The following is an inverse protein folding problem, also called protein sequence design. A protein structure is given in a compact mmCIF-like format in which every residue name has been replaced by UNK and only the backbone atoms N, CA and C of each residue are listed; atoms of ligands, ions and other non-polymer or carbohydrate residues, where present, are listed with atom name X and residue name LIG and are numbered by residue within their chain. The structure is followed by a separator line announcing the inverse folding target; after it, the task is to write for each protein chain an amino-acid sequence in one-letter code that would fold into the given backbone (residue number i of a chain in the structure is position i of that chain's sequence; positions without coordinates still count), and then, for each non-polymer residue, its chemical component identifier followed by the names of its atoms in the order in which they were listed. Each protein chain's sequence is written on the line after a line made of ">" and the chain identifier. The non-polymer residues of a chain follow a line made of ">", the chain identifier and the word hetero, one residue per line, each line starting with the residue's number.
data_IF_190075059092
#
_entry.id   IF_190075059092
#
_cell.length_a   1.000
_cell.length_b   1.000
_cell.length_c   1.000
_cell.angle_alpha   90.00
_cell.angle_beta   90.00
_cell.angle_gamma   90.00
#
_symmetry.space_group_name_H-M   'P 1'
#
loop_
_entity.id
_entity.type
_entity.pdbx_description
1 polymer ?
#
# COMPACT_ATOMS: atom_id res chain seq x y z
N UNK A 1 52.72 -21.82 -6.03
CA UNK A 1 51.85 -22.06 -5.16
C UNK A 1 51.23 -20.70 -4.00
N UNK A 2 52.00 -19.76 -3.92
CA UNK A 2 51.51 -18.56 -2.99
C UNK A 2 50.16 -17.93 -3.93
N UNK A 3 50.94 -18.14 -5.13
CA UNK A 3 49.05 -17.07 -6.06
C UNK A 3 47.97 -17.84 -5.66
N UNK A 4 48.11 -19.56 -6.22
CA UNK A 4 46.83 -20.29 -5.85
C UNK A 4 46.17 -20.13 -4.54
N UNK A 5 46.86 -20.16 -3.53
CA UNK A 5 46.50 -20.02 -2.57
C UNK A 5 45.62 -18.18 -2.20
N UNK A 6 45.86 -17.68 -2.72
CA UNK A 6 45.65 -16.19 -2.34
C UNK A 6 44.11 -15.89 -3.52
N UNK A 7 43.89 -16.60 -4.29
CA UNK A 7 43.05 -16.65 -4.96
C UNK A 7 41.65 -17.75 -4.43
N UNK A 8 41.90 -18.82 -3.76
CA UNK A 8 41.34 -20.15 -3.29
C UNK A 8 40.24 -18.88 -1.94
N UNK A 9 41.66 -17.76 -1.15
CA UNK A 9 40.74 -17.61 -0.06
C UNK A 9 39.71 -16.32 -0.77
N UNK A 10 39.93 -15.78 -1.64
CA UNK A 10 39.13 -14.43 -2.69
C UNK A 10 37.64 -15.14 -2.99
N UNK A 11 37.99 -16.58 -2.94
CA UNK A 11 36.94 -16.71 -3.96
C UNK A 11 35.56 -17.47 -2.29
N UNK A 12 36.50 -17.85 -1.75
CA UNK A 12 35.48 -18.58 0.16
C UNK A 12 35.23 -17.28 0.49
N UNK A 13 35.23 -15.76 -0.03
CA UNK A 13 34.98 -14.95 0.73
C UNK A 13 33.99 -14.23 0.46
N UNK A 14 33.16 -14.46 -1.39
CA UNK A 14 32.46 -14.50 -2.23
C UNK A 14 31.02 -15.25 -2.13
N UNK A 15 31.20 -16.66 -0.98
CA UNK A 15 30.21 -17.59 -0.74
C UNK A 15 29.84 -17.30 0.77
N UNK A 16 29.65 -16.67 1.60
CA UNK A 16 29.15 -16.26 2.60
C UNK A 16 27.70 -16.01 2.24
N UNK A 17 26.69 -16.66 2.86
CA UNK A 17 25.41 -16.71 2.35
C UNK A 17 25.14 -14.97 3.49
N UNK A 18 24.87 -13.81 2.65
CA UNK A 18 24.52 -12.87 3.20
C UNK A 18 22.95 -13.54 4.47
N UNK A 19 23.70 -13.51 5.59
CA UNK A 19 22.53 -13.79 6.82
C UNK A 19 21.63 -12.51 6.72
N UNK A 20 20.83 -12.74 6.63
CA UNK A 20 19.74 -11.72 6.90
C UNK A 20 19.91 -11.21 9.24
N UNK A 21 20.18 -10.17 8.78
CA UNK A 21 20.37 -9.72 10.66
C UNK A 21 18.91 -9.70 10.86
N UNK A 22 18.44 -10.63 12.03
CA UNK A 22 17.44 -11.01 12.63
C UNK A 22 17.20 -10.44 14.30
N UNK A 23 16.68 -9.43 14.33
CA UNK A 23 16.75 -8.28 15.47
C UNK A 23 14.86 -8.21 16.38
N UNK A 24 14.53 -9.39 16.31
CA UNK A 24 12.94 -9.58 16.97
C UNK A 24 13.16 -9.17 17.94
N UNK A 25 13.61 -8.95 19.13
CA UNK A 25 13.86 -8.28 20.30
C UNK A 25 14.28 -6.38 20.31
N UNK A 26 13.61 -5.96 19.97
CA UNK A 26 13.33 -4.30 20.25
C UNK A 26 12.33 -3.79 21.20
N UNK A 27 12.03 -4.90 22.58
CA UNK A 27 10.67 -4.58 23.26
C UNK A 27 11.33 -5.39 24.37
N UNK A 28 11.12 -4.97 25.53
CA UNK A 28 11.39 -5.37 26.99
C UNK A 28 10.32 -6.19 26.83
N UNK A 29 8.89 -6.11 26.47
CA UNK A 29 8.09 -7.24 26.56
C UNK A 29 7.45 -7.08 25.32
N UNK A 30 7.30 -8.81 24.73
CA UNK A 30 6.68 -9.19 23.53
C UNK A 30 5.29 -10.13 23.66
N UNK A 31 4.73 -9.91 22.87
CA UNK A 31 3.50 -10.45 22.66
C UNK A 31 3.93 -11.42 21.36
N UNK A 32 3.63 -13.22 21.60
CA UNK A 32 3.59 -13.87 20.91
C UNK A 32 1.87 -14.41 20.86
N UNK A 33 1.40 -14.28 19.57
CA UNK A 33 0.17 -15.01 19.36
C UNK A 33 -0.39 -16.18 18.31
N UNK A 34 -0.49 -16.79 18.67
CA UNK A 34 -0.71 -17.84 17.62
C UNK A 34 -2.04 -18.47 17.23
N UNK A 35 -2.64 -18.82 16.48
CA UNK A 35 -4.14 -18.98 15.77
C UNK A 35 -4.33 -20.75 15.92
N UNK A 36 -4.47 -21.59 16.07
CA UNK A 36 -5.03 -22.79 15.79
C UNK A 36 -4.86 -23.18 14.51
N UNK A 37 -4.92 -22.13 13.65
CA UNK A 37 -4.79 -22.70 12.22
C UNK A 37 -3.46 -21.81 11.55
N UNK A 38 -2.75 -22.37 11.13
CA UNK A 38 -1.11 -21.92 10.58
C UNK A 38 -1.71 -21.06 9.23
N UNK A 39 -2.75 -20.65 8.93
CA UNK A 39 -2.82 -19.44 7.32
C UNK A 39 -3.37 -18.71 8.22
N UNK A 40 -4.01 -18.44 9.63
CA UNK A 40 -5.09 -17.80 10.45
C UNK A 40 -6.58 -17.72 9.28
N UNK A 41 -7.01 -18.37 8.63
CA UNK A 41 -8.25 -18.36 8.29
C UNK A 41 -8.93 -19.71 8.77
N UNK A 42 -10.71 -19.77 8.66
CA UNK A 42 -11.84 -20.27 9.24
C UNK A 42 -12.72 -20.25 7.75
N UNK A 43 -13.64 -21.36 8.67
CA UNK A 43 -14.73 -20.92 7.25
C UNK A 43 -15.88 -20.15 8.51
N UNK A 44 -16.73 -19.48 7.74
CA UNK A 44 -17.95 -18.96 8.44
C UNK A 44 -18.39 -20.50 8.78
N UNK A 45 -19.03 -19.84 10.91
CA UNK A 45 -19.34 -20.38 11.08
C UNK A 45 -18.33 -21.73 12.55
N UNK A 46 -17.19 -22.19 11.92
CA UNK A 46 -16.66 -22.22 12.74
C UNK A 46 -15.62 -21.38 13.67
N UNK A 47 -14.84 -22.18 14.79
CA UNK A 47 -13.80 -21.03 16.07
C UNK A 47 -13.15 -20.94 15.87
N UNK A 48 -12.75 -19.57 15.89
CA UNK A 48 -10.98 -19.82 16.09
C UNK A 48 -10.53 -19.50 17.23
N UNK A 49 -9.55 -20.40 17.71
CA UNK A 49 -8.65 -19.95 19.18
C UNK A 49 -7.21 -19.37 19.02
N UNK A 50 -6.89 -18.42 19.40
CA UNK A 50 -5.63 -18.14 19.42
C UNK A 50 -4.73 -18.31 20.97
N UNK A 51 -3.91 -19.83 20.87
CA UNK A 51 -2.93 -18.88 22.30
C UNK A 51 -2.34 -17.84 22.26
N UNK A 52 -2.19 -17.35 23.68
CA UNK A 52 -1.22 -16.24 23.86
C UNK A 52 -0.69 -16.33 24.84
N UNK A 53 1.20 -15.52 24.57
CA UNK A 53 1.91 -15.39 25.36
C UNK A 53 2.34 -13.97 25.47
N UNK A 54 2.92 -14.08 26.70
CA UNK A 54 3.50 -12.29 26.63
C UNK A 54 5.18 -12.61 27.55
N UNK A 55 6.31 -11.94 26.96
CA UNK A 55 7.52 -12.47 27.05
C UNK A 55 8.18 -11.39 27.41
N UNK A 56 9.06 -11.42 28.92
CA UNK A 56 9.64 -10.00 29.30
C UNK A 56 11.24 -10.30 29.03
N UNK A 57 12.18 -9.88 28.38
CA UNK A 57 13.41 -10.13 28.40
C UNK A 57 13.67 -12.02 27.64
N UNK A 58 12.62 -11.87 26.47
CA UNK A 58 12.31 -13.75 26.32
C UNK A 58 12.38 -14.51 27.10
N UNK A 59 11.69 -14.51 28.16
CA UNK A 59 11.47 -15.21 29.53
C UNK A 59 9.41 -15.18 29.30
N UNK A 60 8.74 -16.45 29.73
CA UNK A 60 7.31 -16.63 29.53
C UNK A 60 7.14 -15.82 31.19
N UNK A 61 6.65 -14.73 30.90
CA UNK A 61 5.57 -14.29 32.31
C UNK A 61 4.32 -15.25 32.85
N UNK A 62 4.47 -15.80 33.98
CA UNK A 62 3.11 -16.51 34.62
C UNK A 62 2.69 -15.73 34.91
N UNK A 63 1.28 -15.79 35.78
CA UNK A 63 0.64 -15.74 36.52
C UNK A 63 -0.21 -14.07 36.03
N UNK A 64 0.49 -13.44 35.13
CA UNK A 64 -0.15 -12.12 34.50
C UNK A 64 -1.55 -12.39 33.85
N UNK A 65 -2.38 -11.23 34.55
CA UNK A 65 -4.28 -11.22 33.91
C UNK A 65 -3.73 -10.59 31.96
N UNK A 66 -4.17 -11.31 31.20
CA UNK A 66 -4.68 -10.56 29.72
C UNK A 66 -5.91 -10.15 29.88
N UNK A 67 -6.59 -9.44 29.93
CA UNK A 67 -7.49 -8.53 29.34
C UNK A 67 -7.50 -8.83 27.50
N UNK A 68 -9.06 -9.02 27.32
CA UNK A 68 -9.07 -8.92 26.10
C UNK A 68 -10.66 -8.52 25.55
N UNK A 69 -11.03 -7.68 24.45
CA UNK A 69 -12.04 -7.34 23.61
C UNK A 69 -11.88 -7.87 22.27
N UNK A 70 -13.20 -8.36 22.09
CA UNK A 70 -13.30 -8.63 20.45
C UNK A 70 -14.42 -8.17 19.45
N UNK A 71 -14.07 -8.39 18.08
CA UNK A 71 -15.65 -7.60 17.36
C UNK A 71 -14.78 -7.95 16.09
N UNK A 72 -15.97 -7.25 15.12
CA UNK A 72 -15.26 -7.68 14.18
C UNK A 72 -14.33 -6.53 13.27
N UNK A 73 -13.44 -6.43 12.38
CA UNK A 73 -12.51 -5.69 11.81
C UNK A 73 -12.91 -4.26 11.87
N UNK A 74 -12.30 -3.15 12.50
CA UNK A 74 -12.71 -2.10 12.61
C UNK A 74 -13.52 -1.73 13.28
N UNK A 75 -14.61 -2.96 13.88
CA UNK A 75 -15.73 -2.39 14.40
C UNK A 75 -15.71 -2.37 15.86
N UNK A 76 -17.17 -1.73 16.51
CA UNK A 76 -16.93 -1.96 18.08
C UNK A 76 -16.75 -3.62 18.60
N UNK A 77 -16.34 -3.39 20.05
CA UNK A 77 -16.48 -4.82 20.43
C UNK A 77 -18.02 -5.30 20.54
N UNK A 78 -18.00 -6.49 20.76
CA UNK A 78 -18.75 -7.39 20.92
C UNK A 78 -19.30 -8.92 22.13
N UNK A 79 -17.62 -8.74 22.44
CA UNK A 79 -17.72 -9.48 23.56
C UNK A 79 -16.20 -8.74 24.78
N UNK A 80 -15.49 -9.37 25.33
CA UNK A 80 -15.15 -8.78 26.20
C UNK A 80 -14.55 -10.17 27.53
N UNK A 81 -13.36 -9.92 27.70
CA UNK A 81 -13.36 -11.19 29.03
C UNK A 81 -11.46 -11.08 29.33
N UNK A 82 -11.25 -11.85 29.80
CA UNK A 82 -9.91 -11.44 30.74
C UNK A 82 -9.57 -13.34 30.62
N UNK A 83 -8.03 -13.99 31.25
CA UNK A 83 -7.55 -14.80 31.29
C UNK A 83 -6.20 -14.80 31.80
N UNK A 84 -6.05 -15.69 32.45
CA UNK A 84 -4.48 -15.28 33.17
C UNK A 84 -3.16 -16.67 32.45
N UNK A 85 -2.18 -16.14 32.57
CA UNK A 85 -1.30 -17.18 31.72
C UNK A 85 -0.73 -17.94 32.60
N UNK A 86 -0.92 -19.49 32.60
CA UNK A 86 -0.44 -20.44 33.05
C UNK A 86 0.87 -21.01 32.41
N UNK A 87 2.04 -20.75 33.31
CA UNK A 87 3.66 -21.51 32.82
C UNK A 87 3.47 -20.68 31.29
N UNK A 88 3.18 -19.22 31.57
CA UNK A 88 3.30 -18.19 30.44
C UNK A 88 2.50 -18.25 29.11
N UNK A 89 1.54 -19.21 28.91
CA UNK A 89 0.92 -18.77 28.11
C UNK A 89 -0.81 -19.23 28.77
N UNK A 90 -2.10 -18.73 28.16
CA UNK A 90 -3.17 -19.28 27.39
C UNK A 90 -3.79 -19.23 26.08
N UNK A 91 -4.90 -19.66 26.64
CA UNK A 91 -5.87 -19.68 25.43
C UNK A 91 -7.11 -18.78 25.28
N UNK A 92 -7.35 -18.30 24.16
CA UNK A 92 -8.54 -17.03 23.93
C UNK A 92 -9.41 -17.55 22.99
N UNK A 93 -10.50 -17.79 22.98
CA UNK A 93 -11.56 -18.38 22.12
C UNK A 93 -12.10 -17.27 21.50
N UNK A 94 -11.47 -17.16 20.32
CA UNK A 94 -11.67 -15.73 19.91
C UNK A 94 -13.26 -15.47 18.85
N UNK A 95 -14.01 -16.87 18.82
CA UNK A 95 -15.39 -17.02 18.52
C UNK A 95 -15.38 -17.98 16.89
N UNK A 96 -16.41 -16.78 16.44
CA UNK A 96 -16.82 -17.51 14.71
C UNK A 96 -17.57 -15.96 14.57
N UNK A 97 -17.43 -16.43 13.22
CA UNK A 97 -18.15 -14.99 12.26
C UNK A 97 -19.77 -15.81 11.65
N UNK A 98 -20.78 -15.69 11.84
CA UNK A 98 -22.10 -15.62 10.40
C UNK A 98 -21.54 -15.50 9.15
N UNK A 99 -20.80 -14.45 8.54
CA UNK A 99 -20.47 -13.74 7.61
C UNK A 99 -18.73 -13.64 7.02
N UNK A 100 -18.38 -13.62 5.59
CA UNK A 100 -17.01 -13.06 5.34
C UNK A 100 -16.33 -12.48 6.17
N UNK A 101 -15.69 -12.30 6.53
CA UNK A 101 -14.94 -10.56 6.93
C UNK A 101 -13.82 -11.39 8.10
N UNK A 102 -12.91 -10.44 8.59
CA UNK A 102 -12.33 -10.64 9.79
C UNK A 102 -12.63 -10.56 11.28
N UNK A 103 -12.13 -10.74 12.22
CA UNK A 103 -12.20 -10.55 13.33
C UNK A 103 -11.04 -10.39 14.24
N UNK A 104 -11.16 -9.41 15.14
CA UNK A 104 -9.83 -8.42 15.92
C UNK A 104 -10.02 -8.94 17.34
N UNK A 105 -9.09 -9.58 17.91
CA UNK A 105 -9.02 -9.80 19.11
C UNK A 105 -7.72 -8.88 19.99
N UNK A 106 -8.21 -7.88 20.47
CA UNK A 106 -7.42 -6.75 21.07
C UNK A 106 -7.33 -7.00 22.44
N UNK A 107 -5.71 -6.86 22.98
CA UNK A 107 -5.44 -7.56 23.95
C UNK A 107 -4.83 -6.42 24.76
N UNK A 108 -4.56 -6.65 26.31
CA UNK A 108 -3.71 -5.93 27.27
C UNK A 108 -3.63 -6.56 28.35
N UNK A 109 -2.20 -5.98 28.95
CA UNK A 109 -1.48 -6.85 29.89
C UNK A 109 -1.00 -5.61 30.68
N UNK A 110 -0.74 -5.82 32.21
CA UNK A 110 0.24 -4.74 32.95
C UNK A 110 1.50 -5.89 33.03
N UNK A 111 2.79 -5.03 32.80
CA UNK A 111 3.50 -5.94 33.50
C UNK A 111 4.56 -5.06 34.25
N UNK A 112 5.09 -4.70 35.32
CA UNK A 112 5.39 -3.69 36.13
C UNK A 112 4.92 -2.52 35.76
N UNK A 113 3.88 -2.39 36.25
CA UNK A 113 2.99 -1.01 36.29
C UNK A 113 2.95 -0.37 34.92
N UNK A 114 3.29 -1.20 33.78
CA UNK A 114 3.31 -0.23 32.35
C UNK A 114 2.46 -1.59 31.73
N UNK A 115 1.06 -0.86 31.17
CA UNK A 115 0.10 -1.76 30.03
C UNK A 115 0.52 -1.69 28.85
N UNK A 116 0.81 -2.83 28.24
CA UNK A 116 1.20 -3.37 26.72
C UNK A 116 0.22 -3.99 26.25
N UNK A 117 -0.17 -3.06 24.74
CA UNK A 117 -1.24 -3.43 24.31
C UNK A 117 -1.02 -4.89 23.02
N UNK A 118 -1.88 -5.37 22.43
CA UNK A 118 -1.56 -6.25 21.21
C UNK A 118 -2.96 -6.54 20.44
N UNK A 119 -2.61 -6.61 19.30
CA UNK A 119 -4.49 -7.51 18.58
C UNK A 119 -3.79 -8.70 17.48
N UNK A 120 -4.84 -9.20 17.40
CA UNK A 120 -4.59 -10.18 16.17
C UNK A 120 -5.94 -10.29 15.84
N UNK A 121 -5.99 -10.54 14.12
CA UNK A 121 -6.95 -10.48 13.01
C UNK A 121 -7.22 -11.85 12.54
N UNK A 122 -8.29 -12.47 12.39
CA UNK A 122 -8.07 -14.11 12.03
C UNK A 122 -9.30 -13.52 11.17
N UNK A 123 -9.27 -14.39 10.23
CA UNK A 123 -10.58 -14.15 8.82
C UNK A 123 -11.32 -15.59 8.70
N UNK A 124 -12.46 -15.53 8.13
CA UNK A 124 -13.71 -16.02 8.26
C UNK A 124 -13.90 -15.94 6.65
N UNK A 125 -13.52 -16.93 6.08
CA UNK A 125 -13.95 -16.98 4.16
C UNK A 125 -13.90 -15.87 3.81
N UNK A 126 -12.80 -15.48 3.78
CA UNK A 126 -12.37 -13.71 3.14
C UNK A 126 -12.57 -13.92 1.79
N UNK A 127 -12.13 -15.09 1.14
CA UNK A 127 -12.52 -15.03 -0.50
C UNK A 127 -13.90 -14.96 -0.92
N UNK A 128 -14.91 -15.02 -0.01
CA UNK A 128 -16.04 -14.78 -0.08
C UNK A 128 -16.42 -13.32 0.21
N UNK A 129 -15.83 -12.44 0.53
CA UNK A 129 -16.08 -10.96 0.89
C UNK A 129 -16.46 -10.53 -0.72
N UNK A 130 -17.51 -9.75 -0.27
CA UNK A 130 -18.25 -8.77 -1.68
C UNK A 130 -17.64 -7.51 -1.20
N UNK A 131 -17.50 -6.63 -2.48
CA UNK A 131 -17.54 -5.20 -2.01
C UNK A 131 -18.93 -4.39 -1.49
N UNK A 132 -19.00 -3.69 -0.99
CA UNK A 132 -20.52 -2.45 -0.95
C UNK A 132 -20.51 -1.89 -1.84
N UNK A 133 -19.57 -1.08 -2.44
CA UNK A 133 -19.54 -0.12 -3.44
C UNK A 133 -19.60 -0.92 -4.74
N UNK A 134 -20.75 -0.32 -4.90
CA UNK A 134 -21.30 -0.73 -6.71
C UNK A 134 -20.75 0.39 -7.54
N UNK A 135 -20.87 -0.19 -9.03
CA UNK A 135 -20.39 0.60 -9.89
C UNK A 135 -21.34 1.64 -10.51
N UNK A 136 -21.12 3.16 -10.88
CA UNK A 136 -22.33 3.97 -11.47
C UNK A 136 -22.30 3.67 -12.46
N UNK A 137 -23.77 3.55 -13.44
CA UNK A 137 -24.34 3.18 -14.91
C UNK A 137 -22.60 4.14 -15.82
N UNK A 138 -23.02 5.01 -15.40
CA UNK A 138 -21.91 6.25 -16.50
C UNK A 138 -20.56 6.27 -15.52
N UNK A 139 -20.24 5.18 -15.44
CA UNK A 139 -18.36 5.26 -14.53
C UNK A 139 -17.43 5.39 -15.92
N UNK A 140 -17.91 4.70 -17.02
CA UNK A 140 -16.74 4.67 -17.98
C UNK A 140 -16.68 5.90 -18.77
N UNK A 141 -18.13 6.60 -19.08
CA UNK A 141 -18.21 7.48 -20.03
C UNK A 141 -17.38 8.88 -19.00
N UNK A 142 -17.70 8.60 -17.58
CA UNK A 142 -17.05 9.60 -16.30
C UNK A 142 -15.51 9.97 -17.19
N UNK A 143 -14.74 8.54 -16.73
CA UNK A 143 -13.51 8.67 -17.24
C UNK A 143 -12.80 8.59 -18.32
N UNK A 144 -13.60 8.03 -19.29
CA UNK A 144 -13.15 8.72 -20.71
C UNK A 144 -13.11 9.94 -20.99
N UNK A 145 -14.38 10.61 -20.80
CA UNK A 145 -14.72 12.14 -20.79
C UNK A 145 -13.36 12.80 -20.11
N UNK A 146 -13.17 12.07 -19.24
CA UNK A 146 -11.70 12.98 -18.51
C UNK A 146 -10.69 12.50 -18.98
N UNK A 147 -10.62 11.94 -19.47
CA UNK A 147 -9.05 11.30 -20.02
C UNK A 147 -9.17 12.11 -21.01
N UNK A 148 -10.46 12.02 -21.99
CA UNK A 148 -9.84 12.81 -23.33
C UNK A 148 -9.69 14.50 -23.13
N UNK A 149 -10.42 14.99 -22.19
CA UNK A 149 -10.14 16.61 -21.63
C UNK A 149 -8.21 16.50 -21.78
N UNK A 150 -8.16 15.66 -20.64
CA UNK A 150 -6.41 15.64 -20.39
C UNK A 150 -5.24 15.18 -21.44
N UNK A 151 -5.69 14.80 -22.59
CA UNK A 151 -4.71 14.42 -23.83
C UNK A 151 -5.09 15.49 -24.44
N UNK A 152 -6.18 16.68 -24.52
CA UNK A 152 -5.87 18.34 -25.07
C UNK A 152 -5.10 19.12 -24.92
N UNK A 153 -4.22 18.41 -23.47
CA UNK A 153 -3.71 19.53 -22.92
C UNK A 153 -1.72 18.89 -23.59
N UNK A 154 -1.11 19.77 -23.98
CA UNK A 154 0.57 19.29 -24.49
C UNK A 154 0.92 18.60 -23.43
N UNK A 155 1.91 17.82 -23.31
CA UNK A 155 2.83 17.59 -22.69
C UNK A 155 4.26 18.10 -22.43
N UNK A 156 3.71 18.81 -21.21
CA UNK A 156 4.56 20.07 -21.19
C UNK A 156 5.58 18.96 -19.51
N UNK A 157 6.64 19.28 -19.46
CA UNK A 157 7.76 19.23 -18.04
C UNK A 157 8.87 19.51 -18.36
N UNK A 158 9.52 19.70 -16.99
CA UNK A 158 11.20 20.03 -16.81
C UNK A 158 11.69 19.33 -16.26
N UNK A 159 12.94 18.44 -17.11
CA UNK A 159 13.71 17.69 -16.45
C UNK A 159 15.07 18.58 -16.13
N UNK A 160 15.70 18.13 -14.56
CA UNK A 160 16.90 18.80 -14.52
C UNK A 160 17.61 18.00 -13.54
N UNK A 161 19.10 17.51 -13.79
CA UNK A 161 20.18 16.87 -12.82
C UNK A 161 19.74 16.90 -11.74
N UNK A 162 19.35 15.60 -11.11
CA UNK A 162 19.80 16.04 -9.26
C UNK A 162 21.17 14.97 -9.10
N UNK A 163 22.20 15.80 -8.88
CA UNK A 163 23.56 15.32 -8.99
C UNK A 163 23.32 14.45 -7.62
N UNK A 164 23.25 15.16 -6.73
CA UNK A 164 22.54 14.17 -5.12
C UNK A 164 22.37 12.47 -5.01
N UNK A 165 21.71 12.32 -6.42
CA UNK A 165 20.98 11.14 -6.17
C UNK A 165 21.76 10.63 -7.46
N UNK A 166 22.64 10.52 -8.31
CA UNK A 166 23.35 10.09 -8.85
C UNK A 166 24.65 9.42 -8.67
N UNK A 167 24.51 8.21 -8.82
CA UNK A 167 25.44 7.04 -8.44
C UNK A 167 26.35 6.64 -9.61
N UNK A 168 27.50 5.73 -9.57
CA UNK A 168 28.26 5.41 -10.79
C UNK A 168 27.23 4.41 -12.01
N UNK A 169 26.09 3.67 -11.06
CA UNK A 169 25.46 3.30 -11.98
C UNK A 169 23.81 3.91 -12.53
N UNK A 170 23.37 4.55 -11.81
CA UNK A 170 22.37 6.14 -12.49
C UNK A 170 22.34 6.96 -12.13
N UNK A 171 21.51 7.80 -13.18
CA UNK A 171 21.43 8.73 -13.18
C UNK A 171 19.75 9.32 -12.51
N UNK A 172 19.78 10.50 -11.73
CA UNK A 172 18.20 10.88 -11.81
C UNK A 172 18.39 12.68 -11.96
N UNK A 173 17.13 12.87 -12.34
CA UNK A 173 16.70 14.08 -12.52
C UNK A 173 15.08 14.08 -11.44
N UNK A 174 15.12 15.51 -11.36
CA UNK A 174 13.98 16.10 -10.86
C UNK A 174 13.35 16.60 -11.96
N UNK A 175 11.59 16.16 -12.07
CA UNK A 175 10.98 16.28 -12.69
C UNK A 175 9.49 17.38 -12.40
N UNK A 176 9.33 18.21 -12.85
CA UNK A 176 8.51 19.29 -13.20
C UNK A 176 7.60 18.89 -14.26
N UNK A 177 6.28 18.04 -13.93
CA UNK A 177 5.49 17.92 -14.59
C UNK A 177 3.79 18.47 -14.95
N UNK A 178 3.78 18.83 -15.79
CA UNK A 178 1.75 19.52 -16.00
C UNK A 178 0.50 18.78 -16.06
N UNK A 179 0.09 18.90 -15.24
CA UNK A 179 -0.81 17.68 -15.15
C UNK A 179 -2.32 18.47 -15.33
N UNK A 180 -2.86 19.34 -15.65
CA UNK A 180 -3.91 20.32 -16.45
C UNK A 180 -3.41 21.37 -17.24
N UNK A 181 -4.39 21.83 -17.72
CA UNK A 181 -4.39 23.08 -18.53
C UNK A 181 -4.46 24.04 -17.36
N UNK A 182 -4.96 24.02 -16.53
CA UNK A 182 -4.56 25.29 -15.50
C UNK A 182 -3.50 25.54 -14.99
N UNK A 183 -2.27 24.48 -15.56
CA UNK A 183 -0.84 24.83 -15.12
C UNK A 183 0.05 23.62 -14.18
N UNK A 184 -1.58 23.43 -13.01
CA UNK A 184 -1.19 22.34 -12.19
C UNK A 184 -0.28 21.50 -12.43
N UNK A 185 0.92 21.03 -11.86
CA UNK A 185 1.93 20.14 -11.77
C UNK A 185 1.88 18.81 -10.60
N UNK A 186 2.44 18.19 -11.27
CA UNK A 186 2.92 16.89 -10.30
C UNK A 186 4.89 17.25 -10.12
N UNK A 187 5.63 16.81 -9.16
CA UNK A 187 6.81 16.48 -9.38
C UNK A 187 7.52 15.26 -8.82
N UNK A 188 8.09 14.75 -9.25
CA UNK A 188 9.26 13.36 -9.14
C UNK A 188 10.54 13.24 -9.51
N UNK A 189 11.16 12.31 -8.71
CA UNK A 189 12.62 12.10 -9.30
C UNK A 189 12.65 11.10 -10.39
N UNK A 190 12.97 10.65 -11.53
CA UNK A 190 13.30 9.98 -12.50
C UNK A 190 14.80 9.70 -12.63
N UNK A 191 14.56 8.00 -12.10
CA UNK A 191 15.72 7.61 -12.38
C UNK A 191 15.83 7.22 -13.58
N UNK A 192 17.41 6.98 -14.18
CA UNK A 192 17.67 6.14 -15.29
C UNK A 192 19.04 5.19 -14.72
N UNK A 193 18.87 3.59 -15.40
CA UNK A 193 20.19 3.23 -15.84
C UNK A 193 21.14 4.05 -16.16
N UNK A 194 22.54 3.81 -15.69
CA UNK A 194 23.41 4.46 -16.68
C UNK A 194 23.37 3.75 -17.70
N UNK A 195 23.80 4.87 -18.72
CA UNK A 195 23.90 4.54 -20.69
C UNK A 195 22.62 3.80 -20.71
N UNK A 196 21.17 4.24 -20.46
CA UNK A 196 20.19 3.69 -20.96
C UNK A 196 20.22 3.46 -22.43
N UNK A 197 19.86 2.50 -23.26
CA UNK A 197 19.77 2.55 -24.49
C UNK A 197 18.75 3.15 -25.14
N UNK A 198 18.89 3.41 -26.09
CA UNK A 198 17.38 3.62 -26.53
C UNK A 198 16.54 2.28 -26.62
N UNK A 199 14.88 2.53 -26.25
CA UNK A 199 14.47 1.68 -26.56
C UNK A 199 14.73 0.33 -25.85
N UNK A 200 15.59 0.44 -24.88
CA UNK A 200 16.03 -1.01 -24.09
C UNK A 200 15.42 -0.97 -22.51
N UNK A 201 14.81 0.13 -21.89
CA UNK A 201 14.45 -0.05 -20.79
C UNK A 201 12.31 0.08 -20.30
N UNK A 202 12.32 -1.07 -19.52
CA UNK A 202 11.06 -0.93 -18.99
C UNK A 202 11.05 0.12 -18.39
N UNK A 203 9.76 1.03 -17.93
CA UNK A 203 9.11 1.91 -17.36
C UNK A 203 8.26 1.66 -15.76
N UNK A 204 8.38 2.09 -14.87
CA UNK A 204 7.29 1.97 -13.83
C UNK A 204 7.44 3.13 -12.87
N UNK A 205 5.92 3.43 -12.80
CA UNK A 205 5.63 4.74 -11.87
C UNK A 205 5.28 3.90 -10.37
N UNK A 206 5.84 5.19 -9.77
CA UNK A 206 5.52 5.41 -8.34
C UNK A 206 4.85 5.67 -7.38
N UNK A 207 3.68 6.10 -7.27
CA UNK A 207 2.53 6.87 -6.90
C UNK A 207 2.98 6.82 -5.28
N UNK A 208 2.98 7.69 -4.56
CA UNK A 208 3.16 8.11 -3.33
C UNK A 208 2.06 7.43 -2.52
N UNK A 209 2.44 6.89 -1.03
CA UNK A 209 1.32 7.15 0.18
C UNK A 209 0.60 8.17 0.30
N UNK A 210 -0.38 8.15 1.16
CA UNK A 210 -1.32 9.12 1.46
C UNK A 210 -0.85 10.05 2.60
N UNK A 211 -0.55 11.53 2.31
CA UNK A 211 -0.18 12.71 3.18
C UNK A 211 0.61 13.88 2.40
N UNK A 212 0.18 15.13 3.23
CA UNK A 212 0.55 16.14 2.71
C UNK A 212 2.20 15.94 2.70
N UNK A 213 3.48 15.62 1.66
CA UNK A 213 4.50 15.39 2.05
C UNK A 213 5.41 15.28 0.91
N UNK A 214 6.94 15.53 0.87
CA UNK A 214 7.77 15.64 -0.13
C UNK A 214 8.19 14.09 -0.22
N UNK A 215 8.75 13.71 -0.92
CA UNK A 215 9.84 12.39 -1.72
C UNK A 215 11.26 12.73 -0.48
N UNK A 216 10.76 11.69 0.91
CA UNK A 216 12.29 11.58 1.37
C UNK A 216 13.42 10.91 1.40
N UNK A 217 13.59 10.15 0.82
CA UNK A 217 14.20 8.96 0.30
C UNK A 217 14.20 8.26 -0.79
N UNK A 218 14.58 9.48 -1.93
CA UNK A 218 14.72 8.82 -3.25
C UNK A 218 15.34 7.67 -3.90
N UNK A 219 16.25 7.40 -3.36
CA UNK A 219 17.03 6.18 -2.90
C UNK A 219 16.89 4.73 -2.49
N UNK A 220 15.91 4.74 -1.92
CA UNK A 220 15.24 3.89 -0.99
C UNK A 220 15.10 2.36 -2.22
N UNK A 221 14.29 2.90 -3.22
CA UNK A 221 14.34 1.46 -3.91
C UNK A 221 15.00 1.88 -5.53
N UNK A 222 16.38 2.44 -5.63
CA UNK A 222 17.25 2.62 -6.42
C UNK A 222 18.00 1.33 -7.26
N UNK A 223 17.58 0.17 -6.76
CA UNK A 223 17.99 -1.15 -7.50
C UNK A 223 17.20 -1.41 -8.23
N UNK A 224 15.63 -0.79 -8.99
CA UNK A 224 14.88 -0.77 -9.89
C UNK A 224 15.96 0.18 -10.93
N UNK A 225 16.15 0.80 -10.88
CA UNK A 225 17.45 1.38 -12.11
C UNK A 225 18.40 0.57 -12.64
N UNK A 226 19.31 0.71 -11.12
CA UNK A 226 20.19 -0.21 -11.05
C UNK A 226 20.61 -1.52 -11.85
N UNK A 227 19.32 -2.36 -12.12
CA UNK A 227 18.71 -3.80 -12.94
C UNK A 227 18.21 -3.49 -14.17
N UNK A 228 18.25 -1.64 -14.33
CA UNK A 228 17.77 -2.00 -15.76
C UNK A 228 16.40 -0.73 -16.30
N UNK A 229 15.58 -0.67 -15.27
CA UNK A 229 14.35 0.02 -15.31
C UNK A 229 14.47 1.63 -14.81
N UNK A 230 13.99 2.38 -16.01
CA UNK A 230 13.57 3.87 -15.81
C UNK A 230 12.36 3.68 -14.53
N UNK A 231 12.32 4.50 -13.60
CA UNK A 231 11.74 3.98 -12.37
C UNK A 231 11.67 6.22 -12.09
N UNK A 232 9.64 6.28 -11.97
CA UNK A 232 9.51 7.56 -11.96
C UNK A 232 9.01 7.52 -10.49
N UNK A 233 9.07 7.81 -9.39
CA UNK A 233 8.44 8.37 -8.38
C UNK A 233 8.36 9.65 -8.01
N UNK A 234 6.60 10.14 -8.08
CA UNK A 234 5.57 10.99 -7.85
C UNK A 234 5.41 11.51 -6.98
N UNK A 235 5.19 12.80 -6.08
CA UNK A 235 4.47 13.50 -5.30
C UNK A 235 3.30 13.73 -6.11
N UNK A 236 1.83 14.16 -5.58
CA UNK A 236 0.57 14.55 -6.29
C UNK A 236 0.26 15.74 -5.74
N UNK A 237 0.49 16.48 -4.90
CA UNK A 237 0.13 18.01 -4.66
C UNK A 237 0.87 19.41 -5.31
N UNK A 238 1.88 18.87 -6.17
CA UNK A 238 2.34 19.95 -6.87
C UNK A 238 3.29 21.07 -5.98
N UNK A 239 4.19 19.85 -5.06
CA UNK A 239 5.51 20.48 -4.34
C UNK A 239 6.65 19.65 -4.61
N UNK A 240 7.55 20.95 -4.70
CA UNK A 240 8.31 20.67 -5.41
C UNK A 240 9.36 19.87 -3.93
N UNK A 241 9.94 18.68 -4.22
CA UNK A 241 11.02 18.04 -3.48
C UNK A 241 12.10 18.91 -3.04
N UNK A 242 12.49 19.67 -3.48
CA UNK A 242 13.57 20.89 -2.88
C UNK A 242 13.19 21.88 -2.70
N UNK A 243 12.11 22.34 -1.74
CA UNK A 243 11.60 23.69 -1.50
C UNK A 243 12.35 23.57 0.22
N UNK A 244 12.31 24.75 0.45
CA UNK A 244 12.45 25.02 2.05
C UNK A 244 11.39 24.15 2.86
N UNK A 245 12.17 23.89 4.67
CA UNK A 245 11.19 23.65 5.09
C UNK A 245 10.25 24.63 5.88
N UNK A 246 9.99 25.95 5.19
CA UNK A 246 9.76 26.75 6.00
C UNK A 246 8.31 27.22 4.43
N UNK A 247 8.53 26.55 3.76
CA UNK A 247 7.70 26.71 2.25
C UNK A 247 6.92 25.68 2.22
N UNK A 248 7.50 24.29 2.56
CA UNK A 248 6.54 23.45 2.98
C UNK A 248 5.43 23.33 3.92
N UNK A 249 6.29 23.95 5.08
CA UNK A 249 5.41 24.33 6.56
C UNK A 249 3.95 24.87 6.22
N UNK A 250 4.29 26.61 5.45
CA UNK A 250 3.05 27.04 4.94
C UNK A 250 2.05 26.62 4.30
N UNK A 251 2.70 25.98 3.49
CA UNK A 251 2.00 24.97 2.09
C UNK A 251 0.95 24.22 2.99
N UNK A 252 1.69 23.23 3.83
CA UNK A 252 0.72 22.28 4.89
C UNK A 252 0.03 22.77 5.45
N UNK A 253 0.03 23.89 6.08
CA UNK A 253 -0.60 24.53 7.24
C UNK A 253 -1.72 25.17 6.46
N UNK A 254 -1.57 26.03 5.25
CA UNK A 254 -2.67 25.94 4.53
C UNK A 254 -4.01 24.68 4.02
N UNK A 255 -3.68 23.68 3.93
CA UNK A 255 -4.38 22.69 4.12
C UNK A 255 -5.05 22.46 5.18
N UNK A 256 -5.09 23.10 6.01
CA UNK A 256 -5.59 23.39 7.91
C UNK A 256 -4.96 22.30 9.04
N UNK A 257 -3.40 22.19 8.47
CA UNK A 257 -2.88 21.45 9.53
C UNK A 257 -3.09 19.86 9.43
N UNK A 258 -4.08 19.40 8.34
CA UNK A 258 -4.53 18.33 8.49
C UNK A 258 -4.06 17.21 6.85
N UNK A 259 -2.92 16.86 7.65
CA UNK A 259 -2.29 15.56 6.38
C UNK A 259 -2.98 15.13 5.18
N UNK A 260 -4.21 14.69 5.92
CA UNK A 260 -5.23 14.07 5.01
C UNK A 260 -6.39 14.76 4.70
N UNK A 261 -6.35 15.85 4.98
CA UNK A 261 -7.47 16.73 4.55
C UNK A 261 -7.69 17.43 2.90
N UNK A 262 -7.07 16.79 2.25
CA UNK A 262 -7.04 16.84 0.79
C UNK A 262 -7.82 15.68 -0.13
N UNK A 263 -8.42 14.87 0.98
CA UNK A 263 -8.77 13.59 0.60
C UNK A 263 -10.86 13.73 0.91
N UNK A 264 -10.52 14.97 2.04
CA UNK A 264 -12.14 15.60 1.50
C UNK A 264 -12.34 16.24 0.55
N UNK A 265 -11.40 17.16 -0.06
CA UNK A 265 -11.85 18.23 -0.60
C UNK A 265 -12.65 17.64 -1.77
N UNK A 266 -13.82 18.44 -2.16
CA UNK A 266 -15.04 18.68 -3.48
C UNK A 266 -15.57 16.99 -3.29
N UNK A 267 -15.94 16.28 -2.06
CA UNK A 267 -16.37 14.47 -1.95
C UNK A 267 -17.81 15.01 -1.88
N UNK A 268 -18.76 15.87 -2.07
CA UNK A 268 -20.15 16.07 -2.71
C UNK A 268 -20.22 16.10 -3.50
N UNK A 269 -18.92 16.69 -4.68
CA UNK A 269 -19.32 16.30 -6.04
C UNK A 269 -17.83 16.07 -7.03
N UNK A 270 -18.45 14.67 -7.85
CA UNK A 270 -17.71 14.13 -8.45
C UNK A 270 -16.93 14.50 -9.31
N UNK A 271 -17.37 16.24 -9.81
CA UNK A 271 -16.07 16.84 -10.91
C UNK A 271 -15.35 17.87 -10.39
N UNK A 272 -15.37 17.84 -9.24
CA UNK A 272 -14.52 18.85 -8.25
C UNK A 272 -13.78 17.68 -6.87
N UNK A 273 -14.10 16.61 -6.95
CA UNK A 273 -13.30 15.81 -6.30
C UNK A 273 -11.47 16.00 -6.03
N UNK A 274 -11.05 16.24 -5.43
CA UNK A 274 -9.38 16.05 -5.18
C UNK A 274 -9.08 15.35 -6.33
N UNK A 275 -9.34 13.75 -5.45
CA UNK A 275 -8.88 12.77 -6.25
C UNK A 275 -8.72 12.60 -7.95
N UNK A 276 -9.76 13.51 -8.37
CA UNK A 276 -9.56 13.09 -9.88
C UNK A 276 -8.31 13.64 -10.38
N UNK A 277 -7.79 14.79 -10.38
CA UNK A 277 -6.63 15.51 -10.75
C UNK A 277 -5.64 14.92 -9.97
N UNK A 278 -5.68 13.83 -9.31
CA UNK A 278 -4.71 13.21 -8.98
C UNK A 278 -4.50 11.52 -9.46
N UNK A 279 -5.63 10.84 -9.46
CA UNK A 279 -6.06 9.85 -10.92
C UNK A 279 -5.57 10.35 -12.24
N UNK A 280 -5.73 11.30 -12.65
CA UNK A 280 -5.61 12.08 -13.80
C UNK A 280 -3.45 12.62 -14.17
N UNK A 281 -3.68 12.73 -12.81
CA UNK A 281 -1.66 12.79 -13.10
C UNK A 281 -0.92 11.81 -13.31
N UNK A 282 -1.50 10.54 -12.38
CA UNK A 282 -0.95 9.09 -12.92
C UNK A 282 -1.16 9.22 -14.15
N UNK A 283 -1.86 8.98 -14.77
CA UNK A 283 -2.30 8.89 -16.18
C UNK A 283 -1.31 9.62 -17.46
N UNK A 284 -1.20 11.21 -16.76
CA UNK A 284 -0.45 11.98 -17.60
C UNK A 284 1.80 11.34 -16.91
N UNK A 285 1.62 10.89 -16.08
CA UNK A 285 3.09 10.52 -15.84
C UNK A 285 3.32 9.31 -16.60
N UNK A 286 2.42 8.16 -17.21
CA UNK A 286 2.60 7.20 -17.89
C UNK A 286 2.75 7.70 -19.65
N UNK A 287 2.02 9.14 -19.73
CA UNK A 287 2.09 9.89 -21.31
C UNK A 287 3.90 10.55 -20.73
N UNK A 288 4.72 10.68 -20.07
CA UNK A 288 6.13 11.37 -19.96
C UNK A 288 6.52 10.33 -20.10
N UNK A 289 6.61 8.93 -19.14
CA UNK A 289 7.43 7.49 -19.25
C UNK A 289 7.09 7.00 -20.52
N UNK A 290 5.94 6.98 -21.42
CA UNK A 290 5.68 5.88 -22.61
C UNK A 290 6.89 7.24 -24.05
N UNK A 291 6.72 8.82 -23.57
CA UNK A 291 7.28 9.37 -24.42
C UNK A 291 8.89 9.53 -24.30
N UNK A 292 9.91 8.44 -23.82
CA UNK A 292 10.98 9.17 -23.33
C UNK A 292 11.96 7.64 -24.35
N UNK A 293 12.92 8.38 -25.37
CA UNK A 293 13.32 7.34 -26.00
C UNK A 293 14.24 6.26 -25.71
N UNK A 294 14.35 6.13 -24.68
CA UNK A 294 14.70 4.85 -23.82
C UNK A 294 13.69 3.92 -23.34
N UNK A 295 12.45 4.18 -23.42
CA UNK A 295 11.08 3.13 -23.06
C UNK A 295 11.50 2.37 -24.31
N UNK A 296 11.19 1.27 -23.72
CA UNK A 296 11.27 -0.11 -24.75
C UNK A 296 9.95 -0.32 -25.53
N UNK A 297 9.35 0.38 -25.38
CA UNK A 297 7.82 0.53 -26.30
C UNK A 297 7.00 -0.85 -25.62
N UNK A 298 7.03 -1.32 -24.98
CA UNK A 298 6.33 -2.70 -24.42
C UNK A 298 5.81 -2.42 -22.59
N UNK A 299 7.19 -2.33 -21.91
CA UNK A 299 6.85 -2.58 -20.20
C UNK A 299 6.66 -1.05 -19.46
N UNK A 300 5.24 -1.29 -18.84
CA UNK A 300 4.78 -0.29 -18.24
C UNK A 300 4.26 -0.54 -17.30
N UNK A 301 5.23 -0.58 -16.38
CA UNK A 301 4.81 -0.97 -14.73
C UNK A 301 4.03 0.01 -13.67
N UNK A 302 3.30 -0.05 -12.85
CA UNK A 302 2.36 0.43 -12.10
C UNK A 302 2.71 0.27 -10.62
N UNK A 303 3.52 0.77 -9.20
CA UNK A 303 3.56 -0.01 -8.30
C UNK A 303 3.75 0.85 -6.92
N UNK A 304 3.09 0.74 -6.02
CA UNK A 304 2.72 1.46 -4.93
C UNK A 304 2.38 0.97 -3.40
N UNK A 305 2.43 1.62 -2.30
CA UNK A 305 1.65 1.38 -1.14
C UNK A 305 1.17 1.95 -0.71
N UNK A 306 -0.49 1.65 -0.10
CA UNK A 306 -1.61 2.12 0.47
C UNK A 306 -2.18 3.34 -0.21
N UNK A 307 -1.99 4.19 0.02
CA UNK A 307 -2.70 5.14 -1.07
C UNK A 307 -2.03 4.93 -2.92
N UNK A 308 -0.27 4.55 -2.47
CA UNK A 308 -0.26 4.97 -3.88
C UNK A 308 -0.41 3.18 -4.32
N UNK A 309 -0.79 2.43 -3.40
CA UNK A 309 -1.17 0.73 -3.55
C UNK A 309 -2.72 0.88 -4.71
N UNK A 310 -3.73 1.75 -3.92
CA UNK A 310 -4.84 2.61 -4.66
C UNK A 310 -4.53 3.01 -6.22
N UNK A 311 -2.92 4.10 -6.33
CA UNK A 311 -2.85 4.62 -7.31
C UNK A 311 -2.34 4.11 -8.57
N UNK A 312 -1.81 2.68 -8.30
CA UNK A 312 -1.54 1.64 -8.82
C UNK A 312 -2.60 1.12 -9.73
N UNK A 313 -3.97 0.61 -8.81
CA UNK A 313 -4.81 -0.07 -9.35
C UNK A 313 -5.32 0.80 -10.19
N UNK A 314 -6.13 1.64 -9.84
CA UNK A 314 -6.60 2.80 -10.72
C UNK A 314 -5.78 3.08 -11.92
N UNK A 315 -4.61 3.39 -11.68
CA UNK A 315 -3.72 3.49 -13.00
C UNK A 315 -3.97 2.44 -13.87
N UNK A 316 -3.93 0.82 -13.69
CA UNK A 316 -4.06 -0.14 -14.39
C UNK A 316 -5.33 -0.32 -14.79
N UNK A 317 -6.56 0.20 -13.74
CA UNK A 317 -7.69 0.39 -14.38
C UNK A 317 -8.15 0.95 -15.71
N UNK A 318 -7.21 2.09 -15.40
CA UNK A 318 -7.63 3.14 -16.50
C UNK A 318 -7.08 3.79 -17.89
N UNK A 319 -5.82 2.80 -18.00
CA UNK A 319 -4.86 3.13 -18.76
C UNK A 319 -4.31 1.63 -19.55
N UNK A 320 -4.72 1.90 -20.96
CA UNK A 320 -4.46 0.30 -21.40
C UNK A 320 -2.78 -0.03 -21.59
N UNK A 321 -2.30 1.06 -21.15
CA UNK A 321 -0.82 0.68 -21.69
C UNK A 321 0.38 -0.05 -20.70
N UNK A 322 -1.14 0.55 -19.41
CA UNK A 322 -0.12 -0.56 -18.08
C UNK A 322 -0.21 -1.72 -18.58
N UNK A 323 0.92 -2.68 -18.04
CA UNK A 323 1.47 -4.51 -18.46
C UNK A 323 1.62 -5.20 -17.20
N UNK A 324 1.25 -4.28 -16.10
CA UNK A 324 1.70 -5.21 -14.67
C UNK A 324 1.84 -4.37 -13.74
N UNK A 325 0.65 -4.67 -12.89
CA UNK A 325 0.66 -4.07 -11.43
C UNK A 325 0.84 -4.49 -9.99
N UNK A 326 1.35 -4.04 -9.46
CA UNK A 326 1.73 -4.05 -7.60
C UNK A 326 0.87 -3.24 -6.92
N UNK A 327 0.62 -3.51 -5.64
CA UNK A 327 -0.10 -3.04 -5.03
C UNK A 327 -0.38 -3.35 -3.40
N UNK A 328 0.57 -2.47 -2.48
CA UNK A 328 0.63 -3.17 -0.98
C UNK A 328 -0.59 -2.69 -0.42
N UNK A 329 -0.96 -3.31 0.69
CA UNK A 329 -2.50 -3.04 1.15
C UNK A 329 -3.31 -1.34 0.90
N UNK A 330 -3.95 -1.79 -0.22
CA UNK A 330 -4.57 -0.39 -0.80
C UNK A 330 -5.61 0.55 -0.37
N UNK A 331 -5.21 1.84 -0.15
CA UNK A 331 -6.08 2.46 0.56
C UNK A 331 -7.47 2.78 -0.52
N UNK A 332 -8.62 3.89 -0.35
CA UNK A 332 -9.46 3.86 -0.82
C UNK A 332 -10.22 2.82 -1.50
N UNK A 333 -10.08 1.68 -0.73
CA UNK A 333 -11.05 0.19 -0.89
C UNK A 333 -12.11 0.47 -0.54
N UNK A 334 -12.77 0.18 -1.14
CA UNK A 334 -14.62 -0.28 -0.45
C UNK A 334 -14.83 0.73 0.84
N UNK A 335 -14.94 1.86 0.10
CA UNK A 335 -14.84 2.78 1.55
C UNK A 335 -16.18 2.70 1.76
N UNK A 336 -17.32 2.67 1.76
CA UNK A 336 -18.45 2.57 2.37
C UNK A 336 -18.66 1.01 2.85
N UNK A 337 -17.99 0.23 3.16
CA UNK A 337 -17.91 -0.66 3.73
C UNK A 337 -18.70 -0.93 4.99
N UNK A 338 -18.46 0.51 5.69
CA UNK A 338 -19.36 0.40 7.04
C UNK A 338 -20.92 0.45 7.13
N UNK A 339 -21.34 0.58 5.81
CA UNK A 339 -22.87 0.56 5.68
C UNK A 339 -23.31 -0.80 5.58
N UNK A 340 -22.36 -1.68 5.49
CA UNK A 340 -22.56 -3.05 5.36
C UNK A 340 -21.88 -3.97 6.89
N UNK A 341 -22.21 -3.05 7.67
CA UNK A 341 -21.93 -3.48 9.08
C UNK A 341 -20.28 -3.77 9.44
N UNK A 342 -19.45 -3.82 8.33
CA UNK A 342 -18.14 -4.30 8.42
C UNK A 342 -17.16 -2.52 8.16
N UNK A 343 -15.71 -3.25 8.28
CA UNK A 343 -14.64 -2.62 7.99
C UNK A 343 -15.11 -1.90 6.80
N UNK A 344 -14.87 -0.32 6.42
CA UNK A 344 -14.55 0.04 4.94
C UNK A 344 -12.79 1.17 5.36
N UNK A 345 -12.86 1.18 4.21
CA UNK A 345 -11.53 1.61 3.47
C UNK A 345 -10.92 3.13 4.08
N UNK A 346 -9.83 3.26 4.45
CA UNK A 346 -9.21 4.24 4.56
C UNK A 346 -9.24 5.57 3.45
N UNK A 347 -9.72 6.76 4.39
CA UNK A 347 -9.35 7.22 5.17
C UNK A 347 -10.74 6.97 6.13
N UNK A 348 -11.41 6.19 5.88
CA UNK A 348 -12.74 5.81 7.26
C UNK A 348 -13.47 7.17 7.13
N UNK A 349 -14.37 8.00 6.37
CA UNK A 349 -14.82 8.57 6.22
C UNK A 349 -16.24 8.27 6.57
N UNK A 350 -16.51 7.29 6.10
CA UNK A 350 -17.71 7.29 6.40
C UNK A 350 -18.30 5.86 7.89
N UNK A 351 -17.28 5.71 8.56
CA UNK A 351 -17.29 5.64 10.01
C UNK A 351 -17.66 6.69 11.13
N UNK A 352 -17.66 8.14 10.22
CA UNK A 352 -18.11 9.14 11.10
C UNK A 352 -19.27 9.67 11.05
N UNK A 353 -20.19 9.76 11.45
CA UNK A 353 -21.58 10.50 11.93
C UNK A 353 -21.68 11.47 10.76
N UNK A 354 -22.67 11.48 10.26
CA UNK A 354 -22.81 12.61 9.38
C UNK A 354 -22.32 12.48 8.11
N UNK A 355 -21.17 11.90 7.40
CA UNK A 355 -20.36 11.76 6.70
C UNK A 355 -20.83 10.63 5.16
N UNK A 356 -21.44 10.09 5.55
CA UNK A 356 -21.90 9.23 4.53
C UNK A 356 -23.38 9.85 3.91
N UNK A 357 -23.43 11.16 3.13
CA UNK A 357 -24.53 11.48 3.12
C UNK A 357 -24.46 11.14 1.34
N UNK A 358 -25.97 10.94 0.97
CA UNK A 358 -26.06 10.90 -0.82
C UNK A 358 -25.39 11.34 -1.52
N UNK A 359 -24.54 11.86 -1.30
CA UNK A 359 -23.63 13.17 -2.32
C UNK A 359 -22.19 12.24 -2.28
N UNK A 360 -21.61 12.04 -0.72
CA UNK A 360 -20.42 11.68 -1.11
C UNK A 360 -20.56 10.12 -1.37
N UNK A 361 -21.55 9.30 -0.47
CA UNK A 361 -21.54 8.04 -1.28
C UNK A 361 -21.75 7.82 -2.98
N UNK A 362 -22.31 8.85 -3.23
CA UNK A 362 -22.15 8.95 -5.15
C UNK A 362 -20.92 9.11 -5.49
N UNK A 363 -20.68 9.89 -5.21
CA UNK A 363 -19.12 10.82 -5.42
C UNK A 363 -18.03 9.59 -5.24
N UNK A 364 -18.27 9.17 -3.93
CA UNK A 364 -16.86 8.18 -3.72
C UNK A 364 -17.05 6.76 -4.70
N UNK A 365 -18.35 6.22 -5.15
CA UNK A 365 -18.61 5.41 -6.55
C UNK A 365 -18.00 5.32 -7.57
N UNK A 366 -17.26 6.56 -8.23
CA UNK A 366 -16.38 6.93 -9.02
C UNK A 366 -15.41 7.12 -8.95
N UNK A 367 -14.85 7.02 -7.63
CA UNK A 367 -13.60 7.08 -7.13
C UNK A 367 -12.55 5.84 -6.38
N UNK A 368 -13.70 4.75 -5.62
CA UNK A 368 -13.58 3.78 -5.46
C UNK A 368 -12.66 2.85 -5.60
N UNK A 369 -11.62 1.94 -5.07
CA UNK A 369 -10.59 1.42 -5.88
C UNK A 369 -10.97 0.00 -6.59
N UNK A 370 -12.18 -0.16 -6.14
CA UNK A 370 -13.14 -1.96 -6.31
C UNK A 370 -13.22 -1.45 -7.75
N UNK A 371 -13.79 -0.06 -8.30
CA UNK A 371 -14.50 0.08 -9.51
C UNK A 371 -13.53 -0.37 -10.58
N UNK A 372 -12.31 0.42 -10.47
CA UNK A 372 -11.24 0.13 -11.12
C UNK A 372 -10.45 -1.18 -11.01
N UNK A 373 -10.58 -2.06 -9.83
CA UNK A 373 -10.05 -3.17 -10.04
C UNK A 373 -10.78 -4.45 -10.94
N UNK A 374 -12.34 -4.01 -11.09
CA UNK A 374 -12.95 -4.72 -12.17
C UNK A 374 -12.69 -4.54 -13.56
N UNK A 375 -12.03 -3.31 -13.79
CA UNK A 375 -11.49 -3.19 -15.48
C UNK A 375 -10.02 -3.73 -15.65
N UNK A 376 -8.95 -4.06 -14.43
CA UNK A 376 -7.86 -4.61 -15.03
C UNK A 376 -7.75 -6.04 -15.42
N UNK A 377 -7.04 -5.96 -16.17
CA UNK A 377 -6.82 -7.12 -17.43
C UNK A 377 -5.46 -7.88 -17.25
N UNK A 378 -4.66 -6.76 -16.44
CA UNK A 378 -3.36 -7.26 -16.73
C UNK A 378 -2.83 -8.03 -15.87
N UNK A 379 -2.03 -8.72 -15.39
CA UNK A 379 -1.21 -9.19 -14.34
C UNK A 379 -1.16 -8.30 -12.74
N UNK A 380 -1.55 -8.48 -12.00
CA UNK A 380 -1.20 -8.06 -10.34
C UNK A 380 -1.42 -8.84 -9.48
N UNK A 381 -0.49 -7.97 -8.58
CA UNK A 381 0.41 -8.79 -7.42
C UNK A 381 0.02 -7.68 -6.48
N UNK A 382 -0.77 -8.27 -5.64
CA UNK A 382 -1.24 -7.58 -4.44
C UNK A 382 -0.05 -8.24 -2.86
N UNK A 383 -0.18 -7.70 -1.93
CA UNK A 383 0.41 -7.75 -0.65
C UNK A 383 -0.91 -7.25 0.56
N UNK A 384 -0.62 -7.63 2.04
CA UNK A 384 -1.39 -6.81 2.86
C UNK A 384 -1.46 -8.06 3.78
N UNK A 385 -1.27 -7.13 4.87
CA UNK A 385 -1.05 -8.12 6.60
C UNK A 385 -2.80 -8.00 7.08
N UNK A 386 -3.40 -9.01 7.95
CA UNK A 386 -4.12 -9.23 8.58
C UNK A 386 -4.29 -7.90 9.78
N UNK A 387 -3.24 -7.84 10.30
CA UNK A 387 -3.08 -6.85 11.63
C UNK A 387 -3.30 -5.42 11.34
N UNK A 388 -3.42 -5.49 9.71
CA UNK A 388 -3.43 -3.78 9.87
C UNK A 388 -5.05 -2.88 10.20
N UNK A 389 -4.63 -1.67 10.75
CA UNK A 389 -6.21 -0.87 11.34
C UNK A 389 -5.69 0.39 10.34
N UNK A 390 -5.09 0.81 9.41
CA UNK A 390 -5.01 1.89 8.19
C UNK A 390 -5.89 0.90 7.23
N UNK A 391 -5.20 0.46 6.04
CA UNK A 391 -6.05 -0.40 5.11
C UNK A 391 -6.63 -1.81 5.50
N UNK A 392 -7.40 -2.20 6.23
CA UNK A 392 -7.73 -3.48 7.04
C UNK A 392 -8.03 -4.41 5.37
N UNK A 393 -7.76 -5.79 5.85
CA UNK A 393 -7.67 -6.81 5.02
C UNK A 393 -9.07 -6.61 4.68
N UNK A 394 -10.05 -6.72 5.94
CA UNK A 394 -11.28 -6.66 5.02
C UNK A 394 -11.62 -5.85 3.44
N UNK A 395 -11.29 -4.73 3.10
CA UNK A 395 -11.46 -3.81 2.40
C UNK A 395 -10.16 -4.59 1.35
N UNK A 396 -8.80 -4.84 1.42
CA UNK A 396 -7.72 -5.44 0.67
C UNK A 396 -8.78 -6.71 -0.28
N UNK A 397 -9.48 -7.66 0.60
CA UNK A 397 -10.45 -8.44 0.25
C UNK A 397 -11.04 -8.29 -0.78
N UNK A 398 -11.80 -7.51 -0.31
CA UNK A 398 -12.49 -6.66 -1.22
C UNK A 398 -12.11 -6.67 -2.81
N UNK A 399 -11.60 -6.01 -2.54
CA UNK A 399 -10.55 -5.47 -4.10
C UNK A 399 -9.83 -6.53 -4.82
N UNK A 400 -9.00 -7.35 -3.75
CA UNK A 400 -8.56 -8.23 -4.58
C UNK A 400 -9.65 -9.97 -5.16
N UNK A 401 -10.90 -9.80 -4.82
CA UNK A 401 -12.12 -10.74 -4.84
C UNK A 401 -12.87 -10.25 -6.18
N UNK A 402 -12.42 -8.86 -6.68
CA UNK A 402 -12.92 -8.73 -7.68
C UNK A 402 -12.25 -8.52 -9.20
N UNK A 403 -10.82 -8.63 -8.59
CA UNK A 403 -10.18 -9.05 -9.78
C UNK A 403 -10.64 -10.18 -10.61
N UNK A 404 -10.51 -10.06 -11.92
CA UNK A 404 -11.14 -11.27 -13.06
C UNK A 404 -9.20 -11.53 -13.93
N UNK A 405 -8.36 -10.72 -13.82
CA UNK A 405 -6.81 -10.98 -14.33
C UNK A 405 -6.45 -11.87 -13.89
N UNK A 406 -4.66 -12.13 -14.36
CA UNK A 406 -4.11 -12.83 -13.76
C UNK A 406 -3.65 -12.40 -12.08
N UNK A 407 -3.58 -12.94 -11.26
CA UNK A 407 -3.78 -12.37 -10.23
C UNK A 407 -2.34 -13.09 -8.82
N UNK A 408 -1.75 -12.75 -8.12
CA UNK A 408 -1.07 -13.95 -7.23
C UNK A 408 -1.24 -12.40 -5.57
N UNK A 409 -1.85 -13.25 -4.43
CA UNK A 409 -1.13 -12.35 -3.53
C UNK A 409 -0.31 -12.85 -2.31
N UNK A 410 0.41 -11.74 -1.92
CA UNK A 410 1.53 -11.94 -1.37
C UNK A 410 1.04 -11.84 0.50
N UNK A 411 0.54 -12.47 1.05
CA UNK A 411 -0.42 -12.32 2.44
C UNK A 411 0.94 -12.24 3.55
N UNK A 412 0.82 -11.21 4.29
CA UNK A 412 1.94 -11.39 5.71
C UNK A 412 0.86 -11.36 6.71
N UNK A 413 0.31 -12.25 7.62
CA UNK A 413 -0.10 -12.05 8.78
C UNK A 413 -0.12 -11.15 9.79
N UNK A 414 0.63 -11.37 9.74
CA UNK A 414 1.15 -10.22 11.39
C UNK A 414 1.29 -9.22 11.14
N UNK A 415 1.60 -8.58 9.94
CA UNK A 415 1.85 -7.31 9.62
C UNK A 415 0.72 -6.00 9.55
N UNK A 416 1.02 -5.81 10.35
CA UNK A 416 0.04 -3.97 10.72
C UNK A 416 0.24 -3.51 8.74
N UNK A 417 -0.09 -1.98 9.14
CA UNK A 417 -0.08 -1.28 7.88
C UNK A 417 1.87 -0.58 7.35
N UNK A 418 2.61 -2.31 7.13
CA UNK A 418 3.94 -2.12 6.85
C UNK A 418 4.34 -3.08 6.32
N UNK A 419 5.01 -2.74 4.81
CA UNK A 419 6.09 -3.90 4.23
C UNK A 419 7.18 -4.13 4.58
N UNK A 420 7.76 -5.70 4.71
CA UNK A 420 9.51 -5.27 4.72
C UNK A 420 10.19 -5.23 3.92
N UNK A 421 10.98 -4.78 3.67
CA UNK A 421 12.61 -4.59 2.63
C UNK A 421 12.33 -6.10 1.74
N UNK A 422 12.49 -7.14 2.30
CA UNK A 422 12.40 -8.50 1.25
C UNK A 422 11.26 -8.72 0.75
N UNK A 423 9.71 -8.35 0.81
CA UNK A 423 8.61 -8.39 0.55
C UNK A 423 8.71 -7.26 -0.94
N UNK A 424 9.24 -6.14 -0.42
CA UNK A 424 9.09 -5.28 -1.48
C UNK A 424 10.51 -5.38 -2.39
N UNK A 425 11.49 -6.06 -2.45
CA UNK A 425 12.51 -6.48 -3.11
C UNK A 425 12.00 -7.84 -3.85
N UNK A 426 10.63 -8.52 -3.13
CA UNK A 426 10.23 -9.63 -4.07
C UNK A 426 9.31 -9.47 -5.06
N UNK A 427 8.53 -8.39 -4.86
CA UNK A 427 7.75 -7.50 -5.74
C UNK A 427 8.56 -7.06 -7.19
N UNK A 428 9.61 -6.39 -6.88
CA UNK A 428 10.98 -6.36 -8.11
C UNK A 428 10.90 -7.84 -8.94
N UNK A 429 11.61 -8.77 -7.98
CA UNK A 429 11.43 -9.74 -8.65
C UNK A 429 10.45 -11.09 -9.49
N UNK A 430 9.11 -10.54 -9.21
CA UNK A 430 7.91 -10.76 -9.64
C UNK A 430 7.56 -9.67 -10.54
N UNK A 431 8.15 -8.51 -10.79
CA UNK A 431 7.42 -7.29 -11.61
C UNK A 431 8.87 -8.03 -12.85
N UNK A 432 9.94 -8.71 -12.44
CA UNK A 432 11.13 -9.21 -14.00
C UNK A 432 10.37 -10.48 -14.55
N UNK A 433 9.35 -11.06 -13.64
CA UNK A 433 8.98 -12.25 -14.29
C UNK A 433 7.61 -11.99 -16.06
N UNK A 434 7.10 -11.05 -15.05
CA UNK A 434 6.14 -9.93 -15.73
C UNK A 434 6.71 -9.09 -17.31
N UNK A 435 7.66 -8.43 -17.46
CA UNK A 435 8.61 -8.31 -18.33
C UNK A 435 8.34 -8.88 -19.90
N UNK A 436 8.26 -8.26 -20.85
CA UNK A 436 8.12 -9.09 -22.06
C UNK A 436 9.04 -9.12 -23.03
#
# INVERSE_FOLDING_TARGET
>A
MKQAFFLLLFLCLALLPLQAENNPYRSDVLWVTVPDHADWLYRTGEKATVEVQLLKYGMPQDGVTVHYEMGGDMMPADAQGSVQLKHGKAVINVGTMKQPGFRDCRMWATVDGKTYRHHIKVGFSPEEIRPYTTKPADFEEFWEKNKAELAKVPLKYTKVRAEQYCTDRIDCYLVKLQVSARGQSVYGYLFYPKQAAQGACPVVLCPPGAGIKTIKHPLRHKYYAEEGCIRFEIEIHGLNPEMSAETFREISDAFNGRENGYLMNGLENRDHYYMKRVYLACIRSIDLLTSLPEWDGKNVIVQGGSQGGALALVTAGLDKRVTACVANHPALSDMAGYKAGRAGGYPHFFRTEGMDTPDKLRTMAYYDVVNFARRIQVPVRMTWGYNDDVCPPTTSYAVYNVLSCPKEALITPVNEHWTSDDTERSHWEWIKKQLK
#
